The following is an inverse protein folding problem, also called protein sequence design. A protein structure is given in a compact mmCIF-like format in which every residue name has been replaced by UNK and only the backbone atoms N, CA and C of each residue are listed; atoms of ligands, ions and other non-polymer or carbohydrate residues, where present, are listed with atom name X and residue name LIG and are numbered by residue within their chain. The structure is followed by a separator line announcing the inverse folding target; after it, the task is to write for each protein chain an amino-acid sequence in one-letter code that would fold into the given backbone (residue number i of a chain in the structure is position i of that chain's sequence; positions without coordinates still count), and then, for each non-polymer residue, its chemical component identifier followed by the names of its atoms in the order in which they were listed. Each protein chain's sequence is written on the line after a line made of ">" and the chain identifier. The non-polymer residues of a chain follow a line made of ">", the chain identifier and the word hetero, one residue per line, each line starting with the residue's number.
data_IF_108321443765
#
_entry.id   IF_108321443765
#
_cell.length_a   1.000
_cell.length_b   1.000
_cell.length_c   1.000
_cell.angle_alpha   90.00
_cell.angle_beta   90.00
_cell.angle_gamma   90.00
#
_symmetry.space_group_name_H-M   'P 1'
#
loop_
_entity.id
_entity.type
_entity.pdbx_description
1 polymer ?
#
# COMPACT_ATOMS: atom_id res chain seq x y z
N UNK A 1 19.20 13.24 -27.33
CA UNK A 1 19.00 13.05 -25.54
C UNK A 1 18.95 11.46 -25.66
N UNK A 2 19.57 10.87 -24.62
CA UNK A 2 19.47 9.09 -24.94
C UNK A 2 18.35 8.65 -24.41
N UNK A 3 18.10 7.27 -24.71
CA UNK A 3 17.02 7.05 -24.09
C UNK A 3 16.45 6.88 -22.29
N UNK A 4 17.81 7.01 -21.59
CA UNK A 4 17.65 6.79 -19.96
C UNK A 4 17.24 8.08 -19.61
N UNK A 5 17.85 8.98 -20.45
CA UNK A 5 17.36 10.90 -20.21
C UNK A 5 16.20 10.87 -20.49
N UNK A 6 15.49 9.91 -21.35
CA UNK A 6 13.92 10.51 -21.66
C UNK A 6 12.97 9.78 -20.26
N UNK A 7 13.73 8.44 -20.11
CA UNK A 7 12.78 7.83 -19.16
C UNK A 7 13.26 8.69 -17.97
N UNK A 8 13.67 8.61 -17.28
CA UNK A 8 14.22 9.54 -15.96
C UNK A 8 13.35 10.76 -16.00
N UNK A 9 13.11 11.77 -17.11
CA UNK A 9 12.27 12.81 -17.36
C UNK A 9 10.67 12.22 -17.13
N UNK A 10 10.53 11.18 -17.72
CA UNK A 10 8.84 10.07 -17.67
C UNK A 10 8.73 9.83 -16.34
N UNK A 11 9.58 9.21 -15.59
CA UNK A 11 9.64 9.20 -14.18
C UNK A 11 9.68 10.22 -13.35
N UNK A 12 9.36 11.81 -13.62
CA UNK A 12 9.25 12.38 -11.96
C UNK A 12 8.52 12.58 -11.73
N UNK A 13 8.87 13.12 -10.90
CA UNK A 13 7.38 13.15 -9.70
C UNK A 13 5.70 14.32 -10.10
N UNK A 14 4.76 13.72 -10.05
CA UNK A 14 3.57 14.01 -10.10
C UNK A 14 3.22 15.45 -9.08
N UNK A 15 2.14 16.03 -9.44
CA UNK A 15 1.88 17.42 -8.55
C UNK A 15 1.38 16.64 -7.13
N UNK A 16 1.25 16.75 -6.19
CA UNK A 16 1.17 16.58 -4.88
C UNK A 16 -0.18 15.69 -4.68
N UNK A 17 -0.85 15.23 -3.94
CA UNK A 17 -1.77 14.32 -3.16
C UNK A 17 -2.47 15.43 -2.38
N UNK A 18 -3.46 15.47 -2.24
CA UNK A 18 -4.56 16.26 -1.49
C UNK A 18 -4.14 15.68 0.51
N UNK A 19 -4.54 16.32 1.10
CA UNK A 19 -5.03 16.24 2.51
C UNK A 19 -6.25 16.33 3.19
N UNK A 20 -6.84 15.43 3.70
CA UNK A 20 -8.47 15.69 3.55
C UNK A 20 -8.59 15.65 5.10
N UNK A 21 -9.59 16.87 6.15
CA UNK A 21 -9.61 16.36 6.96
C UNK A 21 -10.49 15.56 7.59
N UNK A 22 -10.33 14.56 8.54
CA UNK A 22 -11.16 14.02 8.43
C UNK A 22 -12.07 14.32 10.18
N UNK A 23 -13.36 14.30 10.58
CA UNK A 23 -13.83 14.45 11.67
C UNK A 23 -13.23 13.40 12.87
N UNK A 24 -12.80 14.15 14.31
CA UNK A 24 -12.31 12.64 15.29
C UNK A 24 -13.04 13.84 16.58
N UNK A 25 -13.53 12.82 17.17
CA UNK A 25 -14.36 13.40 18.64
C UNK A 25 -13.07 13.05 20.25
N UNK A 26 -12.09 13.29 19.20
CA UNK A 26 -10.80 13.27 20.69
C UNK A 26 -10.54 14.83 20.53
N UNK A 27 -10.81 15.53 21.84
CA UNK A 27 -10.35 16.60 22.37
C UNK A 27 -8.58 17.08 21.36
N UNK A 28 -7.99 18.34 21.06
CA UNK A 28 -6.67 18.21 20.47
C UNK A 28 -5.89 17.32 19.49
N UNK A 29 -6.83 16.51 19.24
CA UNK A 29 -6.18 15.71 18.24
C UNK A 29 -6.96 15.89 17.21
N UNK A 30 -6.18 16.50 16.10
CA UNK A 30 -6.05 16.88 14.42
C UNK A 30 -5.88 15.23 13.37
N UNK A 31 -6.76 15.14 13.03
CA UNK A 31 -6.80 13.55 11.52
C UNK A 31 -6.88 13.81 10.46
N UNK A 32 -5.82 13.91 9.60
CA UNK A 32 -6.40 13.75 8.32
C UNK A 32 -6.19 12.60 7.84
N UNK A 33 -6.54 12.82 6.31
CA UNK A 33 -6.11 11.75 5.25
C UNK A 33 -5.23 12.27 3.85
N UNK A 34 -4.68 11.64 3.82
CA UNK A 34 -3.23 11.40 2.76
C UNK A 34 -3.89 10.72 1.80
N UNK A 35 -4.83 11.06 0.89
CA UNK A 35 -5.40 10.94 -0.30
C UNK A 35 -4.73 10.42 -1.50
N UNK A 36 -3.78 9.18 -1.38
CA UNK A 36 -2.78 8.55 -2.76
C UNK A 36 -4.07 7.93 -3.46
N UNK A 37 -5.21 7.97 -3.64
CA UNK A 37 -6.02 7.62 -4.79
C UNK A 37 -6.38 8.32 -5.77
N UNK A 38 -5.46 9.42 -5.56
CA UNK A 38 -5.09 10.99 -6.61
C UNK A 38 -4.02 10.78 -7.14
N UNK A 39 -3.62 9.39 -7.04
CA UNK A 39 -2.26 9.33 -8.41
C UNK A 39 -2.69 8.62 -9.59
N UNK A 40 -1.95 9.22 -10.80
CA UNK A 40 -2.71 8.78 -12.57
C UNK A 40 -3.11 7.29 -12.18
N UNK A 41 -2.78 6.14 -11.53
CA UNK A 41 -2.80 4.84 -11.39
C UNK A 41 -4.24 4.59 -10.31
N UNK A 42 -4.11 5.58 -9.17
CA UNK A 42 -5.73 5.58 -8.58
C UNK A 42 -4.73 5.28 -7.27
N UNK A 43 -3.62 4.86 -7.41
CA UNK A 43 -3.16 4.17 -5.76
C UNK A 43 -1.81 4.67 -5.55
N UNK A 44 -1.39 4.75 -3.58
CA UNK A 44 -0.09 4.38 -3.49
C UNK A 44 0.90 3.72 -4.08
N UNK A 45 1.02 2.85 -5.07
CA UNK A 45 1.40 1.79 -5.47
C UNK A 45 1.88 2.17 -6.73
N UNK A 46 1.72 3.77 -7.22
CA UNK A 46 2.46 4.26 -8.28
C UNK A 46 3.66 4.76 -7.65
N UNK A 47 3.86 5.74 -6.22
CA UNK A 47 5.01 5.99 -6.01
C UNK A 47 5.96 5.01 -6.05
N UNK A 48 5.52 3.73 -5.61
CA UNK A 48 6.62 2.39 -5.64
C UNK A 48 6.73 2.35 -6.43
N UNK A 49 6.14 1.61 -7.94
CA UNK A 49 5.98 1.78 -9.12
C UNK A 49 7.30 2.51 -9.70
N UNK A 50 7.22 3.93 -9.59
CA UNK A 50 7.94 4.88 -9.96
C UNK A 50 9.07 4.60 -9.73
N UNK A 51 9.53 4.61 -7.78
CA UNK A 51 10.97 4.78 -7.22
C UNK A 51 11.46 3.05 -7.88
N UNK A 52 11.19 1.89 -8.12
CA UNK A 52 11.85 0.95 -8.71
C UNK A 52 11.91 1.03 -9.82
N UNK A 53 11.16 1.44 -10.92
CA UNK A 53 11.30 1.65 -12.34
C UNK A 53 12.98 2.76 -12.40
N UNK A 54 12.65 3.54 -11.63
CA UNK A 54 13.60 5.06 -11.63
C UNK A 54 14.83 4.50 -11.34
N UNK A 55 15.14 3.57 -10.28
CA UNK A 55 16.43 2.94 -9.69
C UNK A 55 16.74 1.84 -10.85
N UNK A 56 15.88 1.09 -11.22
CA UNK A 56 16.69 0.26 -12.35
C UNK A 56 16.90 0.91 -13.32
N UNK A 57 16.48 2.04 -14.33
CA UNK A 57 16.96 3.12 -15.23
C UNK A 57 18.58 3.46 -14.70
N UNK A 58 18.50 3.65 -13.37
CA UNK A 58 19.55 4.59 -12.84
C UNK A 58 20.98 3.93 -12.79
N UNK A 59 20.62 2.19 -12.50
CA UNK A 59 21.70 1.53 -12.51
C UNK A 59 21.69 0.79 -13.43
N UNK A 60 21.05 0.79 -14.59
CA UNK A 60 21.08 0.58 -16.25
C UNK A 60 20.66 -1.36 -16.12
N UNK A 61 20.04 -1.59 -15.11
CA UNK A 61 19.12 -2.71 -15.27
C UNK A 61 18.16 -2.55 -16.18
N UNK A 62 17.22 -1.64 -16.35
CA UNK A 62 16.53 -1.60 -17.64
C UNK A 62 16.97 -0.26 -18.30
N UNK A 63 16.97 -0.53 -19.86
CA UNK A 63 16.93 0.27 -20.93
C UNK A 63 16.35 0.06 -21.74
N UNK A 64 16.48 0.74 -23.22
CA UNK A 64 15.36 0.50 -24.29
C UNK A 64 15.28 -0.85 -24.78
N UNK A 65 14.00 -1.50 -25.09
CA UNK A 65 13.41 -2.55 -25.33
C UNK A 65 13.68 -3.60 -24.45
N UNK A 66 14.73 -3.29 -23.08
CA UNK A 66 14.04 -4.07 -21.85
C UNK A 66 12.88 -4.57 -21.11
N UNK A 67 12.91 -6.24 -21.42
CA UNK A 67 11.66 -6.42 -20.84
C UNK A 67 11.08 -6.41 -19.12
N UNK A 68 10.42 -5.83 -18.62
CA UNK A 68 9.87 -5.71 -17.60
C UNK A 68 9.37 -7.07 -16.94
N UNK A 69 9.64 -7.54 -15.82
CA UNK A 69 9.01 -8.57 -15.16
C UNK A 69 8.47 -8.60 -13.95
N UNK A 70 7.13 -8.73 -13.16
CA UNK A 70 6.92 -8.76 -11.62
C UNK A 70 5.75 -9.18 -11.35
N UNK A 71 6.01 -10.29 -10.45
CA UNK A 71 5.03 -10.97 -9.27
C UNK A 71 3.97 -10.47 -8.55
N UNK A 72 2.95 -10.49 -8.81
CA UNK A 72 2.57 -9.23 -8.20
C UNK A 72 0.79 -9.35 -8.90
N UNK A 73 -0.81 -9.17 -8.32
CA UNK A 73 -2.07 -9.02 -8.45
C UNK A 73 -2.80 -8.16 -8.37
N UNK A 74 -2.45 -6.90 -7.77
CA UNK A 74 -3.31 -5.72 -7.47
C UNK A 74 -2.53 -4.65 -8.18
N UNK A 75 -3.00 -3.37 -7.43
CA UNK A 75 -2.96 -1.91 -7.92
C UNK A 75 -1.10 -1.98 -8.37
N UNK A 76 -0.34 -2.54 -7.49
CA UNK A 76 1.32 -2.83 -7.99
C UNK A 76 1.42 -2.97 -9.87
N UNK A 77 0.31 -4.42 -9.90
CA UNK A 77 0.64 -4.68 -11.97
C UNK A 77 0.02 -3.50 -12.29
N UNK A 78 -1.05 -3.34 -12.32
CA UNK A 78 -1.66 -1.53 -12.40
C UNK A 78 -0.21 -0.61 -12.77
N UNK A 79 -0.16 -0.44 -12.10
CA UNK A 79 0.76 1.04 -11.69
C UNK A 79 2.56 0.66 -11.89
N UNK A 80 2.69 -0.39 -12.48
CA UNK A 80 4.03 -0.99 -13.09
C UNK A 80 3.52 -1.07 -14.61
N UNK A 81 2.71 -1.70 -15.17
CA UNK A 81 1.77 -1.74 -16.96
C UNK A 81 2.05 0.13 -17.25
N UNK A 82 1.64 0.48 -16.17
CA UNK A 82 1.31 2.25 -16.55
C UNK A 82 2.82 2.80 -16.98
N UNK A 83 4.03 2.73 -15.90
CA UNK A 83 4.90 2.79 -16.74
C UNK A 83 5.81 2.29 -17.29
N UNK A 84 5.80 0.93 -17.53
CA UNK A 84 6.19 0.55 -18.72
C UNK A 84 5.32 0.73 -19.52
N UNK A 85 4.60 1.25 -20.21
CA UNK A 85 4.02 1.71 -21.38
C UNK A 85 4.32 2.71 -21.35
N UNK A 86 4.42 3.90 -20.71
CA UNK A 86 5.28 5.39 -20.85
C UNK A 86 6.38 5.28 -20.58
N UNK A 87 7.36 4.30 -20.57
CA UNK A 87 8.41 4.34 -21.10
C UNK A 87 8.96 3.49 -22.34
N UNK A 88 7.63 2.50 -23.22
CA UNK A 88 8.20 1.70 -24.58
C UNK A 88 8.31 0.44 -24.00
N UNK A 89 8.24 -0.04 -22.85
CA UNK A 89 8.66 -1.18 -22.43
C UNK A 89 7.83 -2.51 -22.09
N UNK A 90 8.22 -3.76 -23.26
CA UNK A 90 7.29 -4.44 -22.87
C UNK A 90 7.20 -4.85 -21.29
N UNK A 91 6.04 -5.40 -20.34
CA UNK A 91 5.37 -5.84 -19.50
C UNK A 91 4.96 -7.08 -19.48
N UNK A 92 5.43 -7.82 -18.32
CA UNK A 92 4.99 -9.21 -17.90
C UNK A 92 4.68 -9.43 -16.27
N UNK A 93 3.22 -9.72 -16.21
CA UNK A 93 3.20 -9.70 -14.62
C UNK A 93 2.76 -11.13 -14.43
N UNK A 94 3.25 -11.68 -13.51
CA UNK A 94 2.78 -12.88 -13.05
C UNK A 94 1.80 -12.58 -11.59
N UNK A 95 1.23 -13.37 -11.70
CA UNK A 95 -0.50 -13.16 -10.76
C UNK A 95 -0.84 -14.67 -9.80
N UNK A 96 -1.15 -14.60 -8.85
CA UNK A 96 -1.32 -15.63 -8.01
C UNK A 96 -2.86 -16.36 -8.73
N UNK A 97 -3.26 -17.04 -8.42
CA UNK A 97 -4.07 -17.97 -8.94
C UNK A 97 -4.66 -18.32 -10.57
N UNK A 98 -5.72 -18.86 -10.68
CA UNK A 98 -6.47 -18.92 -11.69
C UNK A 98 -6.93 -17.96 -12.53
N UNK A 99 -6.86 -17.98 -13.75
CA UNK A 99 -6.86 -17.38 -14.87
C UNK A 99 -8.32 -15.86 -14.08
N UNK A 100 -8.00 -14.61 -14.22
CA UNK A 100 -9.49 -13.86 -13.98
C UNK A 100 -8.99 -12.94 -15.10
N UNK A 101 -10.14 -12.66 -15.71
CA UNK A 101 -10.27 -11.49 -16.88
C UNK A 101 -10.08 -10.12 -16.38
N UNK A 102 -11.21 -9.86 -14.94
CA UNK A 102 -11.46 -8.77 -14.73
C UNK A 102 -10.22 -8.36 -13.69
N UNK A 103 -9.39 -9.33 -13.53
CA UNK A 103 -7.67 -8.92 -13.03
C UNK A 103 -7.17 -8.42 -14.03
N UNK A 104 -6.51 -9.08 -15.15
CA UNK A 104 -5.94 -8.96 -16.13
C UNK A 104 -6.69 -7.80 -17.01
N UNK A 105 -7.63 -7.19 -17.26
CA UNK A 105 -8.22 -6.21 -18.14
C UNK A 105 -7.40 -4.94 -18.12
N UNK A 106 -6.94 -4.52 -16.56
CA UNK A 106 -6.61 -2.91 -15.96
C UNK A 106 -4.91 -3.15 -16.38
N UNK A 107 -4.33 -4.38 -16.95
CA UNK A 107 -2.95 -4.74 -17.14
C UNK A 107 -2.89 -4.74 -18.65
N UNK A 108 -4.30 -5.32 -19.36
CA UNK A 108 -4.26 -5.53 -20.63
C UNK A 108 -4.43 -4.46 -20.97
N UNK A 109 -5.02 -3.27 -21.01
CA UNK A 109 -5.60 -2.17 -21.89
C UNK A 109 -4.33 -0.92 -21.53
N UNK A 110 -3.31 -1.86 -20.59
CA UNK A 110 -2.11 -0.40 -20.59
C UNK A 110 -0.69 -1.32 -21.68
N UNK A 111 -1.20 -2.78 -22.04
CA UNK A 111 -0.35 -3.35 -23.25
C UNK A 111 0.53 -4.36 -22.48
N UNK A 112 0.16 -4.70 -20.95
CA UNK A 112 1.04 -5.43 -20.45
C UNK A 112 0.71 -6.87 -20.27
N UNK A 113 1.32 -8.09 -20.36
CA UNK A 113 1.22 -9.33 -20.62
C UNK A 113 1.07 -10.20 -19.01
N UNK A 114 -0.08 -10.62 -18.97
CA UNK A 114 -0.35 -11.25 -17.50
C UNK A 114 -0.53 -12.71 -17.63
N UNK A 115 0.15 -13.44 -16.86
CA UNK A 115 0.67 -15.06 -16.50
C UNK A 115 -0.47 -15.51 -15.14
N UNK A 116 -0.91 -16.37 -14.99
CA UNK A 116 -1.08 -16.59 -14.00
C UNK A 116 -0.99 -18.54 -13.27
N UNK A 117 -0.45 -18.26 -12.16
CA UNK A 117 -0.24 -19.28 -11.73
C UNK A 117 -0.47 -19.73 -10.21
N UNK A 118 -0.48 -21.19 -10.46
CA UNK A 118 -0.57 -22.01 -9.16
C UNK A 118 0.00 -23.21 -8.73
N UNK A 119 0.25 -23.11 -7.32
CA UNK A 119 -0.08 -22.29 -6.05
C UNK A 119 0.05 -21.00 -5.98
N UNK A 120 -0.13 -20.12 -5.55
CA UNK A 120 -0.26 -18.44 -5.45
C UNK A 120 1.31 -18.17 -5.28
N UNK A 121 1.88 -19.26 -4.03
CA UNK A 121 3.57 -18.67 -3.37
C UNK A 121 4.26 -18.94 -4.34
N UNK A 122 3.99 -19.34 -5.75
CA UNK A 122 4.76 -19.82 -7.08
C UNK A 122 4.90 -18.96 -8.12
N UNK A 123 4.36 -17.74 -7.91
CA UNK A 123 4.50 -16.48 -8.55
C UNK A 123 5.94 -15.87 -8.89
N UNK A 124 6.62 -15.96 -7.46
CA UNK A 124 8.08 -15.35 -7.28
C UNK A 124 9.23 -16.32 -8.13
N UNK A 125 9.41 -17.62 -8.46
CA UNK A 125 9.83 -18.39 -8.84
C UNK A 125 9.41 -18.25 -10.54
N UNK A 126 8.16 -18.28 -10.95
CA UNK A 126 7.52 -17.88 -11.81
C UNK A 126 8.01 -16.73 -12.50
N UNK A 127 8.23 -15.97 -11.90
CA UNK A 127 8.29 -14.33 -12.38
C UNK A 127 9.95 -14.41 -12.56
N UNK A 128 10.97 -15.05 -11.98
CA UNK A 128 12.10 -15.00 -12.03
C UNK A 128 12.40 -15.94 -13.45
N UNK A 129 11.92 -17.18 -13.47
CA UNK A 129 12.02 -17.74 -15.00
C UNK A 129 11.34 -17.23 -15.89
N UNK A 130 10.50 -16.54 -15.60
CA UNK A 130 9.88 -15.92 -17.14
C UNK A 130 11.12 -14.68 -17.07
N UNK A 131 11.73 -13.58 -16.21
CA UNK A 131 12.58 -12.83 -16.54
C UNK A 131 13.79 -13.61 -17.11
N UNK A 132 14.32 -14.56 -17.02
CA UNK A 132 15.65 -15.33 -17.75
C UNK A 132 14.83 -15.44 -19.03
N UNK A 133 13.96 -16.21 -18.90
CA UNK A 133 13.28 -16.91 -20.65
C UNK A 133 13.40 -15.74 -21.70
N UNK A 134 13.18 -14.17 -21.28
CA UNK A 134 13.47 -13.13 -22.03
C UNK A 134 14.27 -12.11 -21.88
N UNK A 135 15.45 -12.76 -21.43
CA UNK A 135 16.18 -11.91 -21.00
C UNK A 135 15.83 -10.21 -20.36
N UNK A 136 15.05 -10.46 -19.65
CA UNK A 136 14.54 -9.47 -19.11
C UNK A 136 15.18 -8.84 -17.17
N UNK A 137 14.05 -8.05 -16.73
CA UNK A 137 14.18 -7.33 -15.42
C UNK A 137 13.33 -7.87 -14.61
N UNK A 138 13.75 -8.64 -13.70
CA UNK A 138 12.73 -8.75 -12.78
C UNK A 138 12.63 -7.66 -11.83
N UNK A 139 11.55 -6.51 -11.00
CA UNK A 139 11.78 -5.86 -10.67
C UNK A 139 11.82 -6.16 -9.21
N UNK A 140 10.90 -6.89 -8.26
CA UNK A 140 10.98 -7.64 -7.12
C UNK A 140 11.11 -6.56 -6.31
N UNK A 141 9.60 -6.01 -5.97
CA UNK A 141 8.95 -4.90 -5.33
C UNK A 141 9.36 -5.33 -3.84
N UNK A 142 9.31 -6.86 -3.47
CA UNK A 142 9.52 -6.83 -2.23
C UNK A 142 11.07 -7.18 -1.94
N UNK A 143 11.63 -7.74 -2.76
CA UNK A 143 13.21 -7.55 -2.63
C UNK A 143 14.08 -6.18 -2.12
N UNK A 144 13.59 -5.81 -3.36
CA UNK A 144 13.94 -4.32 -4.19
C UNK A 144 13.42 -2.91 -3.44
N UNK A 145 12.44 -3.25 -2.09
CA UNK A 145 11.90 -1.83 -2.01
C UNK A 145 12.27 -0.64 -2.17
N UNK A 146 12.07 0.01 -2.62
CA UNK A 146 12.73 1.77 -2.79
C UNK A 146 11.78 2.65 -1.87
N UNK A 147 12.86 3.62 -1.46
CA UNK A 147 12.25 4.81 -0.99
C UNK A 147 11.52 5.79 -2.24
N UNK A 148 10.45 6.30 -1.63
CA UNK A 148 9.56 7.57 -2.83
C UNK A 148 9.11 8.80 -2.45
N UNK A 149 8.85 9.44 -2.97
CA UNK A 149 8.38 10.86 -2.59
C UNK A 149 7.30 11.52 -1.95
N UNK A 150 6.85 10.53 -0.99
CA UNK A 150 5.45 10.52 -0.14
C UNK A 150 5.83 11.40 1.13
N UNK A 151 7.37 10.59 1.42
CA UNK A 151 7.51 11.52 2.94
C UNK A 151 8.30 13.06 3.06
N UNK A 152 8.73 13.38 1.66
CA UNK A 152 9.03 14.75 1.23
C UNK A 152 7.83 15.72 1.29
N UNK A 153 7.06 15.27 0.04
CA UNK A 153 5.56 15.94 -0.12
C UNK A 153 4.77 15.73 0.69
N UNK A 154 4.88 14.83 2.01
CA UNK A 154 3.50 14.57 3.45
C UNK A 154 4.15 16.17 4.03
N UNK A 155 6.02 15.92 4.81
CA UNK A 155 6.34 16.74 5.18
C UNK A 155 6.78 18.07 4.95
N UNK A 156 6.52 18.78 3.21
CA UNK A 156 6.38 19.80 3.09
C UNK A 156 4.43 20.41 3.01
N UNK A 157 3.39 19.80 3.12
CA UNK A 157 2.64 20.03 3.25
C UNK A 157 1.55 19.92 4.57
N UNK A 158 2.13 18.83 5.53
CA UNK A 158 1.76 19.55 7.04
C UNK A 158 3.30 18.99 8.08
N UNK A 159 3.24 19.23 9.43
CA UNK A 159 3.54 19.15 10.44
C UNK A 159 3.09 17.76 11.23
N UNK A 160 3.14 16.70 10.80
CA UNK A 160 2.05 15.95 11.81
C UNK A 160 2.90 14.95 12.94
N UNK A 161 2.36 14.38 14.30
CA UNK A 161 3.32 13.93 15.58
C UNK A 161 3.33 12.59 15.01
N UNK A 162 1.83 12.05 14.47
CA UNK A 162 2.10 10.73 13.58
C UNK A 162 1.74 10.37 12.49
N UNK A 163 2.33 9.34 11.88
CA UNK A 163 2.00 8.77 10.42
C UNK A 163 1.39 7.55 10.28
N UNK A 164 0.08 6.70 9.69
CA UNK A 164 -0.44 5.80 9.82
C UNK A 164 -0.33 5.42 8.47
N UNK A 165 0.32 4.50 8.62
CA UNK A 165 0.23 3.48 7.07
C UNK A 165 0.02 1.88 7.46
N UNK A 166 -0.45 1.21 6.40
CA UNK A 166 -0.58 -0.31 6.22
C UNK A 166 1.03 -0.43 6.04
N UNK A 167 1.35 -1.61 6.07
CA UNK A 167 2.36 -2.61 4.81
C UNK A 167 2.01 -3.68 4.77
N UNK A 168 2.47 -3.79 3.05
CA UNK A 168 3.02 -5.32 2.36
C UNK A 168 3.99 -5.45 1.88
N UNK A 169 4.74 -4.50 1.03
CA UNK A 169 6.67 -4.54 0.46
C UNK A 169 7.24 -4.32 1.46
N UNK A 170 6.64 -3.13 2.33
CA UNK A 170 7.22 -2.27 3.73
C UNK A 170 8.01 -1.21 3.34
N UNK A 171 7.84 -0.70 1.92
CA UNK A 171 8.89 0.34 0.89
C UNK A 171 8.35 1.36 1.65
N UNK A 172 6.70 2.16 1.99
CA UNK A 172 6.01 3.18 1.94
C UNK A 172 6.53 3.14 3.79
N UNK A 173 6.05 2.57 4.63
CA UNK A 173 7.15 2.22 6.19
C UNK A 173 7.84 3.01 5.95
N UNK A 174 9.08 2.10 5.63
CA UNK A 174 10.45 2.37 5.40
C UNK A 174 10.69 3.75 4.99
N UNK A 175 10.00 4.60 3.99
CA UNK A 175 10.26 5.51 3.51
C UNK A 175 10.22 6.87 4.66
N UNK A 176 8.76 6.68 4.78
CA UNK A 176 8.37 7.31 5.90
C UNK A 176 9.51 7.60 7.53
N UNK A 177 9.66 6.42 7.77
CA UNK A 177 10.52 5.76 8.81
C UNK A 177 11.95 7.19 8.59
N UNK A 178 12.64 6.86 7.45
CA UNK A 178 13.72 6.76 7.32
C UNK A 178 13.99 8.70 7.53
N UNK A 179 13.32 9.33 7.68
CA UNK A 179 12.78 10.65 7.85
C UNK A 179 11.88 11.27 8.80
N UNK A 180 11.28 10.41 8.88
CA UNK A 180 9.93 11.05 10.15
C UNK A 180 10.90 11.29 11.38
N UNK A 181 11.75 11.07 11.94
CA UNK A 181 12.44 11.88 13.47
C UNK A 181 13.52 13.19 13.36
N UNK A 182 13.48 13.21 11.99
CA UNK A 182 13.92 14.54 11.67
C UNK A 182 12.71 15.80 11.94
N UNK A 183 11.41 15.24 11.50
CA UNK A 183 10.62 16.32 11.25
C UNK A 183 9.96 16.17 13.03
N UNK A 184 10.60 15.29 13.85
CA UNK A 184 9.56 15.31 15.03
C UNK A 184 8.79 14.34 14.81
N UNK A 185 8.57 13.64 14.11
CA UNK A 185 6.98 12.69 13.93
C UNK A 185 7.34 11.53 14.08
N UNK A 186 6.67 10.62 13.98
CA UNK A 186 6.73 9.44 14.55
C UNK A 186 5.57 7.79 13.58
N UNK A 187 6.29 6.73 13.28
CA UNK A 187 5.61 6.34 12.21
C UNK A 187 5.07 4.84 13.04
N UNK A 188 3.58 4.68 12.60
CA UNK A 188 2.89 3.45 13.17
C UNK A 188 2.12 2.65 11.56
N UNK A 189 2.67 0.79 11.73
CA UNK A 189 1.84 0.99 10.82
C UNK A 189 0.85 -0.27 11.35
N UNK A 190 -0.49 -0.10 10.55
CA UNK A 190 -1.30 -0.52 10.85
C UNK A 190 -1.59 -2.44 10.02
N UNK A 191 -1.33 -2.82 11.17
CA UNK A 191 -1.91 -4.53 10.36
C UNK A 191 -2.33 -5.54 10.47
N UNK A 192 -3.27 -6.09 9.50
CA UNK A 192 -4.85 -6.81 9.75
C UNK A 192 -4.36 -8.56 10.52
N UNK A 193 -5.39 -9.14 10.02
CA UNK A 193 -5.43 -10.38 10.74
C UNK A 193 -4.84 -11.41 10.23
N UNK A 194 -3.87 -12.05 10.30
CA UNK A 194 -3.20 -13.35 9.55
C UNK A 194 -2.11 -12.42 9.32
N UNK A 195 -1.59 -11.60 9.72
CA UNK A 195 -0.01 -10.85 8.96
C UNK A 195 1.01 -11.24 9.94
N UNK A 196 2.31 -11.29 9.62
CA UNK A 196 3.41 -11.46 10.29
C UNK A 196 3.87 -10.58 10.83
N UNK A 197 3.66 -9.18 10.05
CA UNK A 197 3.87 -7.90 10.86
C UNK A 197 4.36 -7.49 12.39
N UNK A 198 2.98 -7.69 12.87
CA UNK A 198 2.58 -7.34 14.15
C UNK A 198 3.31 -8.15 15.01
N UNK A 199 3.28 -9.37 14.96
CA UNK A 199 3.97 -10.29 15.87
C UNK A 199 5.43 -10.46 15.71
N UNK A 200 6.26 -10.08 14.35
CA UNK A 200 7.50 -10.32 14.37
C UNK A 200 7.95 -9.17 14.66
N UNK A 201 7.60 -7.82 14.69
CA UNK A 201 8.00 -6.62 15.55
C UNK A 201 7.92 -6.53 16.49
N UNK A 202 6.74 -7.57 17.34
CA UNK A 202 6.51 -7.74 18.83
C UNK A 202 7.09 -8.10 20.06
N UNK A 203 7.49 -10.14 19.02
CA UNK A 203 9.15 -10.71 18.89
C UNK A 203 10.49 -10.20 18.81
N UNK A 204 9.91 -9.48 18.13
CA UNK A 204 12.03 -8.95 17.32
C UNK A 204 12.24 -10.58 16.88
N UNK A 205 11.22 -10.68 15.71
CA UNK A 205 11.90 -12.19 15.18
C UNK A 205 11.67 -11.80 13.68
N UNK A 206 12.71 -11.50 12.90
CA UNK A 206 12.82 -10.75 11.34
C UNK A 206 12.38 -11.73 10.64
N UNK A 207 12.01 -13.18 10.39
CA UNK A 207 12.12 -13.60 9.76
C UNK A 207 10.37 -14.70 9.98
N UNK A 208 9.81 -13.71 10.87
CA UNK A 208 8.30 -14.68 11.16
C UNK A 208 7.33 -15.01 10.09
N UNK A 209 6.66 -16.00 10.17
CA UNK A 209 5.94 -16.17 9.14
C UNK A 209 4.49 -16.87 10.00
N UNK A 210 2.98 -16.44 9.15
CA UNK A 210 2.23 -17.21 9.69
C UNK A 210 1.81 -18.10 8.72
N UNK A 211 2.07 -18.01 7.41
CA UNK A 211 1.93 -19.05 6.64
C UNK A 211 0.30 -18.82 6.19
N UNK A 212 -0.90 -17.96 6.77
CA UNK A 212 -1.67 -17.60 6.46
C UNK A 212 -1.57 -16.52 5.48
N UNK A 213 -2.28 -16.34 3.68
CA UNK A 213 -2.38 -15.17 3.41
C UNK A 213 -3.78 -13.72 4.09
N UNK A 214 -3.22 -12.44 4.25
CA UNK A 214 -4.32 -11.42 4.94
C UNK A 214 -5.76 -11.24 3.95
N UNK A 215 -6.83 -11.09 4.68
CA UNK A 215 -7.71 -10.94 3.76
C UNK A 215 -8.04 -9.63 3.23
N UNK A 216 -7.29 -9.10 3.78
CA UNK A 216 -7.79 -7.24 3.47
C UNK A 216 -6.26 -6.85 2.23
N UNK A 217 -7.08 -6.56 0.88
CA UNK A 217 -5.86 -6.16 0.25
C UNK A 217 -5.09 -4.99 -0.11
N UNK A 218 -3.82 -5.70 0.01
CA UNK A 218 -2.74 -4.61 -0.40
C UNK A 218 -2.11 -4.24 0.90
N UNK A 219 -2.36 -4.99 2.40
CA UNK A 219 -1.36 -5.18 3.46
C UNK A 219 -1.81 -6.52 4.04
N UNK A 220 -0.56 -6.44 5.43
CA UNK A 220 -0.53 -7.54 5.48
C UNK A 220 0.18 -8.90 4.69
N UNK A 221 1.27 -9.56 5.05
CA UNK A 221 1.86 -10.83 4.63
C UNK A 221 1.54 -11.88 5.70
N UNK A 222 1.92 -13.15 5.10
CA UNK A 222 2.42 -14.31 5.45
C UNK A 222 3.31 -14.61 6.62
N UNK A 223 4.41 -13.80 5.53
CA UNK A 223 5.62 -13.49 6.17
C UNK A 223 6.56 -12.00 6.45
N UNK A 224 7.14 -11.73 7.26
CA UNK A 224 8.05 -10.30 7.13
C UNK A 224 8.85 -10.39 6.09
N UNK A 225 8.36 -9.12 5.18
CA UNK A 225 9.04 -9.39 3.79
C UNK A 225 10.23 -8.43 3.98
N UNK A 226 11.39 -8.44 3.42
CA UNK A 226 12.70 -7.51 3.29
C UNK A 226 12.86 -6.27 3.31
N UNK A 227 11.73 -5.22 2.80
CA UNK A 227 11.72 -4.12 2.87
C UNK A 227 11.02 -3.61 4.07
N UNK A 228 10.51 -4.67 4.84
CA UNK A 228 9.56 -3.95 5.91
C UNK A 228 11.10 -3.67 6.87
N UNK A 229 11.10 -2.57 7.70
CA UNK A 229 12.19 -1.93 8.43
C UNK A 229 11.73 -2.17 10.12
N UNK A 230 11.90 -2.93 10.86
CA UNK A 230 10.93 -2.76 11.97
C UNK A 230 11.61 -1.36 13.18
N UNK A 231 13.42 -1.36 12.64
CA UNK A 231 13.48 -0.10 13.11
C UNK A 231 13.62 1.38 13.13
N UNK A 232 12.66 1.09 12.21
CA UNK A 232 12.10 2.61 11.20
C UNK A 232 10.22 2.64 11.45
N UNK A 233 9.79 1.76 12.29
CA UNK A 233 8.70 1.56 12.94
C UNK A 233 7.88 1.72 13.95
N UNK A 234 7.96 2.94 15.21
CA UNK A 234 7.53 3.62 16.43
C UNK A 234 6.26 2.37 17.00
N UNK A 235 5.52 1.65 16.38
CA UNK A 235 4.47 1.24 16.47
C UNK A 235 3.48 0.20 15.57
N UNK A 236 3.52 -1.04 15.81
CA UNK A 236 2.58 -1.72 14.90
C UNK A 236 1.59 -2.33 15.86
N UNK A 237 -0.03 -1.56 14.69
CA UNK A 237 -1.17 -1.66 15.93
C UNK A 237 -2.00 -3.01 14.87
N UNK A 238 -2.53 -3.63 15.46
CA UNK A 238 -2.52 -4.64 15.06
C UNK A 238 -4.52 -4.21 14.86
N UNK A 239 -4.84 -5.04 13.85
CA UNK A 239 -6.68 -4.45 13.92
C UNK A 239 -7.30 -5.88 12.73
N UNK A 240 -8.21 -5.61 13.55
CA UNK A 240 -9.11 -6.98 12.84
C UNK A 240 -10.20 -6.27 11.50
N UNK A 241 -10.17 -7.68 10.68
CA UNK A 241 -10.16 -7.77 9.22
C UNK A 241 -11.75 -7.16 9.53
N UNK A 242 -12.63 -7.00 10.43
CA UNK A 242 -14.18 -6.10 10.35
C UNK A 242 -13.71 -4.78 10.58
N UNK A 243 -12.55 -4.58 11.38
CA UNK A 243 -12.38 -3.22 12.07
C UNK A 243 -12.15 -2.04 10.69
N UNK A 244 -11.08 -3.45 9.79
CA UNK A 244 -10.47 -2.27 8.80
C UNK A 244 -11.34 -2.33 7.51
N UNK A 245 -12.93 -3.31 7.38
CA UNK A 245 -13.59 -2.78 6.15
C UNK A 245 -14.87 -2.04 7.44
N UNK A 246 -15.16 -1.94 8.55
CA UNK A 246 -15.86 -1.06 8.79
C UNK A 246 -15.63 0.69 8.69
N UNK A 247 -13.72 0.97 9.15
CA UNK A 247 -13.17 2.00 8.87
C UNK A 247 -13.07 2.42 7.60
N UNK A 248 -13.27 1.62 6.28
CA UNK A 248 -13.38 1.98 4.54
C UNK A 248 -14.72 2.08 4.85
N UNK A 249 -15.35 1.82 5.15
CA UNK A 249 -16.79 2.62 4.73
C UNK A 249 -17.32 3.57 5.61
N UNK A 250 -16.93 3.94 6.89
CA UNK A 250 -16.68 5.35 7.08
C UNK A 250 -16.32 6.33 6.74
N UNK A 251 -14.96 5.62 6.12
CA UNK A 251 -13.87 6.82 5.13
C UNK A 251 -15.16 7.62 4.02
N UNK A 252 -15.88 6.71 3.48
CA UNK A 252 -16.77 6.45 2.04
C UNK A 252 -18.34 7.21 2.64
N UNK A 253 -18.62 6.93 3.91
CA UNK A 253 -19.52 8.21 4.48
C UNK A 253 -19.36 9.44 4.80
N UNK A 254 -18.14 9.78 5.12
CA UNK A 254 -17.49 11.17 5.59
C UNK A 254 -17.20 11.85 3.88
N UNK A 255 -16.24 11.21 3.19
CA UNK A 255 -15.76 11.82 2.18
C UNK A 255 -16.21 11.64 1.02
N UNK A 256 -17.05 10.51 0.80
CA UNK A 256 -17.53 9.85 -0.43
C UNK A 256 -16.65 9.25 -1.35
N UNK A 257 -15.19 9.07 -0.90
CA UNK A 257 -14.46 7.76 -1.60
C UNK A 257 -14.86 6.33 -1.23
N UNK A 258 -15.16 5.28 -2.44
CA UNK A 258 -14.64 4.16 -2.15
C UNK A 258 -13.81 3.22 -2.05
N UNK A 259 -13.12 3.48 -0.87
CA UNK A 259 -11.34 3.22 -0.37
C UNK A 259 -11.47 1.79 -0.08
N UNK A 260 -10.47 1.15 -0.32
CA UNK A 260 -10.06 -0.46 -0.06
C UNK A 260 -9.48 -0.29 1.69
N UNK A 261 -9.53 -1.87 1.84
CA UNK A 261 -9.76 -2.08 3.02
C UNK A 261 -8.64 -1.60 3.75
N UNK A 262 -7.78 -1.85 2.86
CA UNK A 262 -6.24 -1.10 3.57
C UNK A 262 -6.04 0.38 3.79
N UNK A 263 -7.34 1.20 3.54
CA UNK A 263 -7.50 2.70 3.81
C UNK A 263 -8.10 2.46 4.84
N UNK A 264 -8.58 1.91 5.50
CA UNK A 264 -9.92 0.88 7.05
C UNK A 264 -8.92 1.09 7.64
N UNK A 265 -7.76 -0.06 7.54
CA UNK A 265 -6.76 -0.58 8.19
C UNK A 265 -6.01 0.21 8.77
N UNK A 266 -5.93 1.53 8.18
CA UNK A 266 -4.83 2.43 8.38
C UNK A 266 -5.61 3.32 9.46
N UNK A 267 -7.12 4.24 8.91
CA UNK A 267 -7.87 4.69 9.94
C UNK A 267 -8.29 4.51 10.88
N UNK A 268 -8.68 3.01 11.12
CA UNK A 268 -8.84 2.26 12.26
C UNK A 268 -7.42 2.50 13.23
N UNK A 269 -6.87 1.94 12.77
CA UNK A 269 -5.01 2.22 13.93
C UNK A 269 -5.14 3.50 13.78
N UNK A 270 -5.17 4.67 13.32
CA UNK A 270 -5.30 6.14 13.72
C UNK A 270 -6.31 6.32 14.97
N UNK A 271 -7.31 5.82 14.72
CA UNK A 271 -8.18 6.55 16.07
C UNK A 271 -8.09 5.59 17.18
N UNK A 272 -7.46 4.51 17.27
CA UNK A 272 -6.91 3.53 18.36
C UNK A 272 -5.87 4.65 19.01
N UNK A 273 -4.54 5.18 17.77
CA UNK A 273 -3.80 5.87 18.37
C UNK A 273 -4.32 7.80 18.87
N UNK A 274 -5.43 8.00 18.24
CA UNK A 274 -5.80 9.52 18.76
C UNK A 274 -6.71 9.08 20.28
N UNK A 275 -7.02 7.72 20.49
CA UNK A 275 -7.55 7.14 21.88
C UNK A 275 -6.46 7.24 22.94
N UNK A 276 -5.47 6.57 22.56
CA UNK A 276 -4.03 6.33 23.40
C UNK A 276 -3.59 8.11 23.90
N UNK A 277 -3.69 9.20 22.85
CA UNK A 277 -2.89 10.34 22.95
C UNK A 277 -3.92 10.87 24.08
N UNK A 278 -5.04 11.02 23.58
CA UNK A 278 -6.25 11.35 24.65
C UNK A 278 -6.20 10.80 26.52
N UNK A 279 -5.76 9.27 26.53
CA UNK A 279 -5.31 8.53 27.85
C UNK A 279 -4.37 9.37 28.37
N UNK A 280 -3.28 10.37 27.35
CA UNK A 280 -2.23 10.47 28.11
C UNK A 280 -2.11 11.46 28.14
N UNK A 281 -3.18 12.33 27.82
CA UNK A 281 -3.12 13.96 27.83
C UNK A 281 -2.09 14.63 26.75
N UNK A 282 -2.29 13.51 25.38
CA UNK A 282 -1.56 14.26 24.49
C UNK A 282 -2.16 14.99 23.54
N UNK A 283 -1.57 15.99 22.75
CA UNK A 283 -2.66 16.76 21.55
C UNK A 283 -1.80 16.35 20.46
N UNK A 284 -2.34 16.49 19.13
CA UNK A 284 -1.46 16.73 18.04
C UNK A 284 -2.00 16.55 16.65
N UNK A 285 -1.38 16.08 15.75
CA UNK A 285 -1.69 15.89 13.99
C UNK A 285 -1.47 14.25 13.95
N UNK A 286 -2.34 13.62 13.50
CA UNK A 286 -2.09 12.13 12.99
C UNK A 286 -2.97 12.56 11.35
N UNK A 287 -1.74 11.48 10.76
CA UNK A 287 -2.19 11.54 9.21
C UNK A 287 -2.12 10.19 9.15
N UNK A 288 -3.25 10.06 8.38
CA UNK A 288 -3.63 8.33 8.11
C UNK A 288 -3.65 8.09 6.50
N UNK A 289 -2.96 7.01 5.89
CA UNK A 289 -2.98 6.70 4.57
C UNK A 289 -3.99 6.35 4.23
N UNK A 290 -4.45 7.14 2.75
CA UNK A 290 -5.58 6.28 1.83
C UNK A 290 -4.69 6.08 0.88
N UNK A 291 -4.45 4.48 0.95
CA UNK A 291 -4.28 3.89 -0.16
C UNK A 291 -4.47 3.79 -1.76
N UNK A 292 -5.88 3.70 -1.84
CA UNK A 292 -7.01 3.64 -3.23
C UNK A 292 -8.29 4.07 -2.62
N UNK A 293 -8.62 4.26 -3.62
CA UNK A 293 -10.04 4.07 -3.88
C UNK A 293 -10.43 4.11 -5.45
N UNK A 294 -11.68 3.39 -5.58
CA UNK A 294 -11.83 2.47 -6.65
C UNK A 294 -13.38 2.04 -6.79
N UNK A 295 -14.26 1.71 -7.42
CA UNK A 295 -15.74 1.13 -7.60
C UNK A 295 -15.66 0.11 -7.23
N UNK A 296 -14.78 -0.88 -7.86
CA UNK A 296 -14.37 -2.42 -7.46
C UNK A 296 -14.92 -2.58 -6.03
N UNK A 297 -13.89 -1.73 -5.21
CA UNK A 297 -14.44 -1.82 -3.91
C UNK A 297 -16.05 -1.86 -2.87
N UNK A 298 -16.66 -1.46 -3.88
CA UNK A 298 -18.17 -0.94 -3.43
C UNK A 298 -18.94 -2.55 -3.75
N UNK A 299 -18.86 -3.57 -4.37
CA UNK A 299 -19.01 -4.94 -4.56
C UNK A 299 -18.41 -5.79 -3.70
N UNK A 300 -17.43 -5.02 -2.92
CA UNK A 300 -16.70 -5.83 -1.82
C UNK A 300 -16.78 -5.46 -0.28
N UNK A 301 -15.62 -4.50 -0.02
CA UNK A 301 -15.89 -3.79 1.43
C UNK A 301 -17.15 -3.10 2.21
N UNK A 302 -17.81 -2.50 0.73
CA UNK A 302 -18.85 -1.85 0.81
C UNK A 302 -20.13 -2.51 0.58
N UNK A 303 -20.28 -4.39 0.44
CA UNK A 303 -21.44 -4.44 0.07
C UNK A 303 -21.45 -5.95 1.46
N UNK A 304 -22.52 -5.91 1.86
CA UNK A 304 -22.89 -6.43 2.90
C UNK A 304 -23.27 -8.05 2.83
N UNK A 305 -23.26 -8.32 1.77
CA UNK A 305 -23.56 -9.89 1.53
C UNK A 305 -22.63 -10.29 1.27
N UNK A 306 -20.84 -9.55 0.38
CA UNK A 306 -19.45 -10.25 0.99
C UNK A 306 -19.09 -10.04 2.08
N UNK A 307 -19.58 -9.00 2.84
CA UNK A 307 -18.77 -9.31 4.19
C UNK A 307 -19.42 -10.04 5.03
N UNK A 308 -20.93 -10.49 4.90
CA UNK A 308 -21.28 -11.47 5.47
C UNK A 308 -21.06 -13.39 5.18
N UNK A 309 -20.64 -13.50 3.57
CA UNK A 309 -20.16 -14.59 3.35
C UNK A 309 -18.76 -15.01 3.40
N UNK A 310 -17.83 -13.48 3.78
CA UNK A 310 -16.30 -13.84 5.08
C UNK A 310 -16.44 -13.78 6.36
N UNK A 311 -17.93 -13.68 6.90
CA UNK A 311 -17.98 -13.60 8.28
C UNK A 311 -17.73 -12.72 9.49
N UNK A 312 -17.74 -11.73 8.65
CA UNK A 312 -17.13 -10.07 9.24
C UNK A 312 -18.06 -9.52 9.80
N UNK A 313 -17.86 -9.02 11.06
CA UNK A 313 -19.24 -8.59 11.91
C UNK A 313 -18.71 -6.95 12.15
N UNK A 314 -19.28 -6.41 10.47
CA UNK A 314 -19.10 -5.24 10.14
C UNK A 314 -19.72 -4.20 10.93
N UNK A 315 -21.09 -4.58 11.62
CA UNK A 315 -22.34 -3.66 11.56
C UNK A 315 -21.87 -2.94 13.39
N UNK A 316 -21.36 -4.11 14.03
CA UNK A 316 -20.92 -4.14 15.49
C UNK A 316 -19.63 -2.66 15.52
N UNK A 317 -18.77 -2.85 14.29
CA UNK A 317 -16.96 -2.44 14.35
C UNK A 317 -17.78 -0.81 14.01
N UNK A 318 -19.11 -0.80 12.79
CA UNK A 318 -18.97 0.74 12.66
C UNK A 318 -19.93 1.47 13.76
N UNK A 319 -20.66 0.42 14.48
CA UNK A 319 -21.74 1.68 15.48
C UNK A 319 -20.14 2.19 16.81
N UNK A 320 -19.17 1.38 16.79
CA UNK A 320 -17.94 1.53 17.53
C UNK A 320 -17.56 2.64 16.81
N UNK A 321 -17.22 3.19 15.60
CA UNK A 321 -16.37 3.74 14.92
C UNK A 321 -17.20 5.29 15.39
N UNK A 322 -18.38 5.34 15.05
CA UNK A 322 -19.30 6.11 14.73
C UNK A 322 -19.20 6.97 16.34
N UNK A 323 -19.07 6.25 17.53
CA UNK A 323 -18.81 7.08 18.04
C UNK A 323 -17.68 7.54 18.81
N UNK A 324 -16.88 7.06 17.98
CA UNK A 324 -14.98 7.89 18.06
C UNK A 324 -15.01 9.27 16.72
N UNK A 325 -15.51 9.10 15.91
CA UNK A 325 -15.84 10.14 14.92
C UNK A 325 -17.10 11.03 14.67
#
# INVERSE_FOLDING_TARGET
>A
MSWSTRALDALAAGPPTRLIDFPVRVPGVRLLLKDESGQPTGSLRHRHARALFRRAVLDGSITEGTTVVEATGGNAAVAQAWFARRLGLPYVVVMPGAPDPARARAVEALGGECRFVTPPLAIYDAAMEAAGQVGGHYLDQFGRAAPHDLAEELFAQVRPDWVVTGAATGATSATLGAVAGEHGCRVAVADPDNSAYFPGWTLDVPDYATGMPSRIEGVGRPRVEPGFRPDLVDLVVPVPDAASVAAARRIREVTGLPVGGSSGTALWAALELAGRMRARGESGTIVSLVGDAAERHLATYHDDAWAAGKGLDVAGRLTELRQRV
#
